data_IF_663552596891
#
_entry.id   IF_663552596891
#
_cell.length_a   1.000
_cell.length_b   1.000
_cell.length_c   1.000
_cell.angle_alpha   90.00
_cell.angle_beta   90.00
_cell.angle_gamma   90.00
#
_symmetry.space_group_name_H-M   'P 1'
#
loop_
_entity.id
_entity.type
_entity.pdbx_description
1 polymer ?
#
# COMPACT_ATOMS: atom_id res chain seq x y z
N UNK A 1 25.86 -39.79 -31.87
CA UNK A 1 24.95 -38.53 -32.02
C UNK A 1 23.36 -38.94 -32.17
N UNK A 2 23.09 -39.66 -33.39
CA UNK A 2 21.78 -39.83 -34.06
C UNK A 2 21.10 -40.55 -32.74
N UNK A 3 21.34 -41.03 -31.99
CA UNK A 3 19.67 -41.56 -30.40
C UNK A 3 20.03 -40.43 -29.85
N UNK A 4 21.18 -39.49 -29.74
CA UNK A 4 20.83 -38.06 -28.72
C UNK A 4 19.74 -37.34 -29.33
N UNK A 5 20.05 -36.83 -30.59
CA UNK A 5 19.41 -36.12 -31.15
C UNK A 5 17.81 -36.51 -31.29
N UNK A 6 17.71 -37.87 -31.89
CA UNK A 6 16.58 -38.30 -31.47
C UNK A 6 15.70 -38.38 -30.63
N UNK A 7 16.16 -38.83 -29.20
CA UNK A 7 15.93 -38.64 -28.06
C UNK A 7 15.67 -37.27 -27.26
N UNK A 8 16.17 -36.54 -27.83
CA UNK A 8 15.95 -34.74 -27.27
C UNK A 8 14.64 -34.68 -28.22
N UNK A 9 13.98 -34.89 -29.47
CA UNK A 9 13.33 -34.95 -29.99
C UNK A 9 11.77 -35.36 -29.89
N UNK A 10 12.15 -36.99 -29.22
CA UNK A 10 11.28 -37.69 -28.96
C UNK A 10 10.37 -36.83 -27.43
N UNK A 11 11.59 -36.41 -26.67
CA UNK A 11 10.89 -35.91 -25.17
C UNK A 11 10.36 -34.71 -25.41
N UNK A 12 10.39 -34.03 -27.03
CA UNK A 12 9.52 -32.98 -26.52
C UNK A 12 8.17 -32.94 -27.71
N UNK A 13 8.11 -33.77 -28.43
CA UNK A 13 6.97 -34.23 -29.10
C UNK A 13 5.82 -34.21 -28.45
N UNK A 14 4.89 -33.68 -28.99
CA UNK A 14 2.87 -34.05 -28.40
C UNK A 14 3.13 -35.04 -29.06
N UNK A 15 3.55 -35.79 -30.12
CA UNK A 15 2.41 -37.05 -30.94
C UNK A 15 3.29 -38.24 -30.14
N UNK A 16 4.34 -38.25 -29.32
CA UNK A 16 4.63 -39.33 -28.15
C UNK A 16 3.54 -39.51 -27.35
N UNK A 17 2.81 -40.54 -27.57
CA UNK A 17 1.28 -41.07 -27.61
C UNK A 17 -0.16 -40.64 -27.50
N UNK A 18 -0.02 -40.19 -28.28
CA UNK A 18 -1.46 -39.67 -29.44
C UNK A 18 -1.60 -40.50 -30.65
N UNK A 19 -0.46 -41.72 -30.48
CA UNK A 19 -0.83 -42.60 -31.98
C UNK A 19 -0.57 -41.66 -33.30
N UNK A 20 -0.63 -40.46 -33.44
CA UNK A 20 -0.11 -39.51 -34.61
C UNK A 20 1.07 -39.81 -35.35
N UNK A 21 1.34 -41.21 -35.57
CA UNK A 21 2.90 -41.79 -36.34
C UNK A 21 3.10 -40.91 -36.76
N UNK A 22 2.49 -40.11 -37.92
CA UNK A 22 2.61 -39.49 -38.94
C UNK A 22 3.92 -38.75 -38.29
N UNK A 23 3.22 -37.26 -37.56
CA UNK A 23 4.01 -36.44 -37.20
C UNK A 23 4.99 -36.86 -36.78
N UNK A 24 5.16 -37.91 -35.98
CA UNK A 24 6.77 -38.89 -35.81
C UNK A 24 7.80 -38.51 -36.76
N UNK A 25 7.01 -38.91 -38.03
CA UNK A 25 7.75 -39.22 -38.73
C UNK A 25 8.65 -38.33 -39.78
N UNK A 26 7.12 -37.37 -39.19
CA UNK A 26 7.73 -35.87 -40.38
C UNK A 26 9.10 -35.42 -39.75
N UNK A 27 8.76 -35.20 -37.69
CA UNK A 27 9.49 -34.51 -36.94
C UNK A 27 11.28 -35.44 -37.13
N UNK A 28 10.78 -36.65 -37.31
CA UNK A 28 12.23 -37.88 -37.10
C UNK A 28 12.97 -37.50 -38.70
N UNK A 29 12.36 -37.80 -39.68
CA UNK A 29 13.09 -38.00 -40.82
C UNK A 29 13.87 -36.67 -41.31
N UNK A 30 13.92 -35.53 -41.31
CA UNK A 30 14.27 -34.44 -41.55
C UNK A 30 16.17 -34.59 -40.48
N UNK A 31 15.75 -35.31 -39.69
CA UNK A 31 17.01 -35.20 -38.61
C UNK A 31 18.19 -35.94 -39.03
N UNK A 32 17.73 -37.35 -39.83
CA UNK A 32 18.91 -38.04 -40.68
C UNK A 32 19.21 -37.82 -41.63
N UNK A 33 19.22 -36.69 -41.87
CA UNK A 33 20.07 -35.61 -43.03
C UNK A 33 20.26 -36.49 -44.55
N UNK A 34 19.87 -37.88 -44.62
CA UNK A 34 20.23 -38.78 -45.88
C UNK A 34 18.70 -39.44 -46.23
N UNK A 35 18.37 -38.68 -47.38
CA UNK A 35 17.77 -38.71 -48.55
C UNK A 35 17.34 -40.13 -49.13
N UNK A 36 18.69 -41.27 -48.87
CA UNK A 36 18.50 -42.78 -48.89
C UNK A 36 18.09 -43.45 -47.79
N UNK A 37 17.82 -43.05 -46.61
CA UNK A 37 17.61 -43.90 -45.34
C UNK A 37 16.63 -44.45 -44.99
N UNK A 38 15.85 -45.63 -45.00
CA UNK A 38 14.48 -46.36 -44.65
C UNK A 38 14.46 -46.05 -42.75
N UNK A 39 13.16 -45.02 -43.09
CA UNK A 39 12.91 -45.57 -41.64
C UNK A 39 12.05 -46.14 -40.66
N UNK A 40 12.07 -46.97 -40.09
CA UNK A 40 11.03 -48.45 -39.48
C UNK A 40 10.72 -47.82 -37.70
N UNK A 41 9.76 -46.93 -37.69
CA UNK A 41 9.40 -47.20 -36.24
C UNK A 41 8.23 -48.25 -36.28
N UNK A 42 9.16 -49.23 -34.72
CA UNK A 42 8.09 -50.34 -33.92
C UNK A 42 7.75 -49.74 -32.79
N UNK A 43 6.35 -49.55 -32.87
CA UNK A 43 6.07 -49.25 -31.65
C UNK A 43 5.83 -50.56 -30.43
N UNK A 44 6.18 -50.70 -29.57
CA UNK A 44 5.76 -51.55 -28.38
C UNK A 44 4.82 -51.15 -27.07
N UNK A 45 3.53 -51.05 -27.57
CA UNK A 45 2.84 -51.23 -26.13
C UNK A 45 2.10 -52.31 -25.66
N UNK A 46 2.43 -51.78 -23.98
CA UNK A 46 1.50 -52.52 -23.05
C UNK A 46 0.39 -52.53 -22.56
N UNK A 47 -0.77 -53.34 -23.17
CA UNK A 47 -1.82 -53.70 -23.58
C UNK A 47 -2.80 -52.79 -22.29
N UNK A 48 -2.34 -53.70 -21.26
CA UNK A 48 -2.69 -53.41 -19.62
C UNK A 48 -2.58 -51.97 -18.99
N UNK A 49 -1.03 -51.67 -19.30
CA UNK A 49 -0.82 -50.28 -19.13
C UNK A 49 -2.05 -49.50 -19.49
N UNK A 50 -2.22 -49.38 -20.97
CA UNK A 50 -2.73 -48.80 -21.84
C UNK A 50 -4.26 -48.44 -21.29
N UNK A 51 -4.82 -49.85 -20.77
CA UNK A 51 -6.42 -49.66 -20.41
C UNK A 51 -6.32 -48.88 -19.08
N UNK A 52 -5.68 -49.12 -18.11
CA UNK A 52 -4.91 -48.39 -17.05
C UNK A 52 -5.27 -46.96 -17.01
N UNK A 53 -4.40 -46.51 -18.25
CA UNK A 53 -4.17 -45.51 -18.17
C UNK A 53 -5.80 -44.56 -19.24
N UNK A 54 -5.88 -45.48 -19.88
CA UNK A 54 -7.72 -44.51 -20.36
C UNK A 54 -8.68 -44.68 -19.46
N UNK A 55 -8.69 -45.64 -18.48
CA UNK A 55 -9.75 -45.68 -17.52
C UNK A 55 -8.99 -44.67 -16.53
N UNK A 56 -7.92 -44.25 -16.23
CA UNK A 56 -7.79 -43.30 -15.48
C UNK A 56 -7.75 -41.79 -15.94
N UNK A 57 -7.50 -41.20 -17.02
CA UNK A 57 -7.80 -40.88 -17.87
C UNK A 57 -9.22 -40.28 -17.64
N UNK A 58 -10.22 -40.91 -17.99
CA UNK A 58 -11.91 -40.64 -18.20
C UNK A 58 -11.93 -40.52 -16.82
N UNK A 59 -11.28 -41.10 -15.84
CA UNK A 59 -12.03 -40.70 -14.63
C UNK A 59 -11.26 -39.24 -14.27
N UNK A 60 -10.33 -38.70 -14.13
CA UNK A 60 -9.14 -37.48 -14.03
C UNK A 60 -10.34 -36.53 -14.58
N UNK A 61 -10.50 -36.46 -16.32
CA UNK A 61 -10.98 -35.31 -16.88
C UNK A 61 -12.71 -35.13 -16.67
N UNK A 62 -13.68 -36.09 -16.53
CA UNK A 62 -14.70 -35.98 -15.97
C UNK A 62 -14.98 -35.28 -14.78
N UNK A 63 -14.41 -35.78 -13.54
CA UNK A 63 -14.49 -34.93 -12.25
C UNK A 63 -13.53 -34.29 -11.84
N UNK A 64 -12.06 -34.38 -11.91
CA UNK A 64 -11.38 -33.94 -11.20
C UNK A 64 -10.79 -34.59 -9.88
N UNK A 65 -11.69 -35.06 -9.07
CA UNK A 65 -11.83 -35.66 -7.76
C UNK A 65 -12.08 -37.18 -8.37
N UNK A 66 -11.50 -37.68 -8.04
CA UNK A 66 -11.78 -39.39 -8.35
C UNK A 66 -12.20 -40.04 -6.67
N UNK A 67 -13.55 -40.38 -7.00
CA UNK A 67 -14.46 -40.74 -5.92
C UNK A 67 -13.92 -42.08 -5.44
N UNK A 68 -13.99 -42.43 -4.07
CA UNK A 68 -13.23 -43.45 -3.35
C UNK A 68 -13.64 -45.03 -4.27
N UNK A 69 -15.22 -44.84 -4.71
CA UNK A 69 -15.23 -45.79 -5.77
C UNK A 69 -14.62 -46.02 -6.81
N UNK A 70 -14.04 -45.01 -7.54
CA UNK A 70 -13.91 -44.73 -8.51
C UNK A 70 -12.38 -45.48 -8.04
N UNK A 71 -11.72 -44.70 -7.26
CA UNK A 71 -10.11 -45.12 -6.97
C UNK A 71 -10.41 -46.99 -6.66
N UNK A 72 -11.29 -47.58 -5.99
CA UNK A 72 -11.40 -48.79 -5.66
C UNK A 72 -11.58 -49.72 -7.33
N UNK A 73 -12.13 -48.95 -8.25
CA UNK A 73 -12.29 -49.29 -9.70
C UNK A 73 -10.89 -49.68 -9.97
N UNK A 74 -9.64 -48.76 -10.17
CA UNK A 74 -8.41 -48.55 -10.15
C UNK A 74 -7.48 -49.74 -9.41
N UNK A 75 -7.62 -49.38 -8.22
CA UNK A 75 -6.79 -50.91 -7.38
C UNK A 75 -7.49 -52.04 -8.17
N UNK A 76 -8.45 -52.34 -8.35
CA UNK A 76 -9.23 -53.26 -8.98
C UNK A 76 -8.50 -53.89 -10.06
N UNK A 77 -8.17 -53.21 -11.07
CA UNK A 77 -7.36 -53.27 -12.20
C UNK A 77 -6.12 -53.47 -12.19
N UNK A 78 -5.29 -52.77 -11.48
CA UNK A 78 -3.98 -52.72 -11.27
C UNK A 78 -3.63 -54.17 -10.85
N UNK A 79 -4.55 -54.69 -9.36
CA UNK A 79 -4.03 -56.05 -8.84
C UNK A 79 -4.26 -57.01 -10.11
N UNK A 80 -5.39 -57.05 -10.81
CA UNK A 80 -5.82 -57.85 -12.01
C UNK A 80 -4.66 -58.12 -13.03
N UNK A 81 -4.12 -57.04 -13.28
CA UNK A 81 -2.81 -56.47 -14.30
C UNK A 81 -1.65 -56.71 -13.87
N UNK A 82 -1.10 -57.00 -12.67
CA UNK A 82 -0.37 -56.63 -11.56
C UNK A 82 1.12 -55.50 -12.09
N UNK A 83 -0.06 -54.44 -11.99
CA UNK A 83 0.53 -53.04 -12.40
C UNK A 83 1.45 -52.72 -11.06
N UNK A 84 2.86 -52.59 -10.81
CA UNK A 84 3.26 -52.21 -9.74
C UNK A 84 2.87 -50.80 -9.16
N UNK A 85 3.07 -50.44 -7.84
CA UNK A 85 2.65 -49.26 -7.68
C UNK A 85 3.69 -47.90 -7.95
N UNK A 86 5.04 -47.93 -8.54
CA UNK A 86 5.89 -47.26 -9.40
C UNK A 86 5.09 -46.52 -10.61
N UNK A 87 4.75 -48.19 -11.10
CA UNK A 87 4.60 -48.08 -12.46
C UNK A 87 3.11 -47.07 -13.01
N UNK A 88 1.67 -47.59 -11.91
CA UNK A 88 0.77 -46.80 -11.34
C UNK A 88 1.05 -45.37 -11.34
N UNK A 89 1.98 -44.97 -10.49
CA UNK A 89 2.36 -43.31 -10.23
C UNK A 89 2.84 -43.01 -11.48
N UNK A 90 3.43 -43.32 -12.20
CA UNK A 90 4.46 -42.95 -13.08
C UNK A 90 3.08 -42.85 -14.57
N UNK A 91 1.94 -43.37 -14.79
CA UNK A 91 1.20 -43.51 -15.48
C UNK A 91 0.14 -42.13 -15.07
N UNK A 92 0.00 -42.47 -14.10
CA UNK A 92 -1.33 -40.97 -13.38
C UNK A 92 -0.48 -40.15 -13.41
N UNK A 93 1.26 -39.66 -13.11
CA UNK A 93 2.09 -38.56 -13.33
C UNK A 93 1.97 -37.93 -15.11
N UNK A 94 2.09 -39.07 -16.06
CA UNK A 94 2.08 -38.75 -17.35
C UNK A 94 0.51 -38.46 -17.70
N UNK A 95 -0.34 -39.11 -17.50
CA UNK A 95 -1.63 -38.16 -17.84
C UNK A 95 -2.48 -37.11 -16.89
N UNK A 96 -1.93 -37.42 -16.02
CA UNK A 96 -2.36 -35.36 -15.40
C UNK A 96 -1.29 -34.70 -15.74
N UNK A 97 0.23 -34.81 -16.28
CA UNK A 97 0.97 -33.66 -16.68
C UNK A 97 0.55 -33.18 -18.31
N UNK A 98 -0.36 -34.18 -19.20
CA UNK A 98 -0.68 -34.19 -19.99
C UNK A 98 -2.06 -33.80 -20.45
N UNK A 99 -3.00 -32.87 -19.17
CA UNK A 99 -3.84 -31.81 -19.07
C UNK A 99 -3.12 -30.66 -19.45
N UNK A 100 -3.55 -30.13 -20.69
CA UNK A 100 -3.24 -28.48 -21.14
C UNK A 100 -3.38 -27.32 -19.49
N UNK A 101 -4.40 -28.00 -18.82
CA UNK A 101 -4.02 -26.83 -17.99
C UNK A 101 -3.04 -27.20 -16.48
N UNK A 102 -2.14 -28.34 -16.57
CA UNK A 102 -1.32 -28.53 -15.89
C UNK A 102 -0.17 -28.94 -16.26
N UNK A 103 0.00 -28.75 -17.45
CA UNK A 103 1.42 -28.71 -18.54
C UNK A 103 1.25 -27.47 -18.58
N UNK A 104 0.74 -26.07 -18.28
CA UNK A 104 1.11 -25.09 -18.52
C UNK A 104 1.93 -24.84 -17.45
N UNK A 105 1.00 -25.02 -15.87
CA UNK A 105 1.89 -25.02 -14.56
C UNK A 105 3.19 -25.35 -14.23
N UNK A 106 3.06 -26.78 -14.80
CA UNK A 106 4.44 -27.93 -14.65
C UNK A 106 5.90 -26.83 -15.28
N UNK A 107 5.47 -26.50 -16.42
CA UNK A 107 6.32 -25.85 -17.50
C UNK A 107 6.79 -24.37 -16.66
N UNK A 108 5.86 -23.69 -16.22
CA UNK A 108 6.09 -22.39 -15.67
C UNK A 108 7.02 -22.58 -14.77
N UNK A 109 6.26 -23.46 -13.92
CA UNK A 109 7.70 -23.71 -12.52
C UNK A 109 8.83 -24.23 -13.08
N UNK A 110 9.43 -24.92 -14.26
CA UNK A 110 10.33 -25.59 -14.63
C UNK A 110 11.09 -23.73 -15.05
N UNK A 111 10.29 -23.36 -15.81
CA UNK A 111 11.37 -22.19 -16.60
C UNK A 111 11.80 -21.33 -15.93
N UNK A 112 10.75 -20.88 -14.34
CA UNK A 112 11.34 -19.94 -13.55
C UNK A 112 12.57 -20.40 -12.86
N UNK A 113 12.28 -21.65 -12.52
CA UNK A 113 13.54 -22.52 -11.88
C UNK A 113 14.89 -22.68 -13.23
N UNK A 114 14.51 -22.85 -13.89
CA UNK A 114 15.64 -22.97 -15.20
C UNK A 114 16.50 -21.50 -15.77
N UNK A 115 15.74 -20.18 -15.44
CA UNK A 115 15.99 -18.47 -14.96
C UNK A 115 16.95 -18.63 -13.87
N UNK A 116 16.33 -18.57 -12.98
CA UNK A 116 16.96 -18.81 -11.80
C UNK A 116 18.25 -19.74 -11.98
N UNK A 117 17.87 -20.91 -12.46
CA UNK A 117 19.69 -21.51 -12.74
C UNK A 117 20.16 -21.27 -13.26
N UNK A 118 20.16 -20.07 -14.55
CA UNK A 118 21.04 -19.65 -15.47
C UNK A 118 21.25 -18.18 -14.69
N UNK A 119 20.96 -17.87 -13.67
CA UNK A 119 21.37 -16.58 -12.94
C UNK A 119 21.90 -16.96 -12.20
N UNK A 120 22.45 -18.17 -11.36
CA UNK A 120 22.77 -18.65 -10.37
C UNK A 120 22.10 -17.89 -9.17
N UNK A 121 21.41 -17.19 -8.82
CA UNK A 121 20.75 -16.97 -7.66
C UNK A 121 19.03 -17.15 -7.86
N UNK A 122 18.16 -17.02 -6.35
CA UNK A 122 17.16 -17.25 -6.51
C UNK A 122 16.32 -15.79 -6.16
N UNK A 123 15.82 -14.73 -6.22
CA UNK A 123 14.75 -13.71 -5.89
C UNK A 123 14.34 -14.12 -4.79
N UNK A 124 13.71 -13.10 -3.82
CA UNK A 124 12.65 -13.38 -3.27
C UNK A 124 11.35 -13.10 -4.10
N UNK A 125 11.24 -12.82 -5.01
CA UNK A 125 10.18 -12.50 -6.28
C UNK A 125 10.00 -13.60 -6.90
N UNK A 126 11.01 -14.35 -7.38
CA UNK A 126 11.35 -16.07 -7.78
C UNK A 126 10.84 -16.90 -6.77
N UNK A 127 10.90 -17.12 -5.30
CA UNK A 127 10.48 -17.71 -4.40
C UNK A 127 8.81 -17.35 -4.38
N UNK A 128 8.59 -16.36 -4.23
CA UNK A 128 6.91 -16.20 -3.74
C UNK A 128 6.02 -16.43 -5.18
N UNK A 129 6.93 -16.55 -6.24
CA UNK A 129 6.27 -17.14 -7.63
C UNK A 129 6.22 -18.20 -7.77
N UNK A 130 6.95 -19.27 -7.34
CA UNK A 130 7.06 -20.39 -7.14
C UNK A 130 6.16 -21.36 -6.15
N UNK A 131 5.53 -20.86 -4.98
CA UNK A 131 5.05 -20.55 -3.44
C UNK A 131 3.88 -20.08 -4.25
N UNK A 132 3.17 -19.56 -4.99
CA UNK A 132 2.10 -19.19 -5.25
C UNK A 132 1.51 -20.69 -6.76
N UNK A 133 2.36 -21.07 -7.54
CA UNK A 133 2.52 -21.94 -8.29
C UNK A 133 2.70 -23.36 -7.27
N UNK A 134 3.07 -23.61 -6.49
CA UNK A 134 2.89 -24.41 -5.56
C UNK A 134 1.38 -24.34 -4.75
N UNK A 135 1.00 -23.42 -4.79
CA UNK A 135 -0.60 -23.39 -4.40
C UNK A 135 -1.71 -23.32 -5.22
N UNK A 136 -1.29 -23.04 -6.62
CA UNK A 136 -2.43 -23.62 -7.34
C UNK A 136 -2.79 -24.72 -7.88
N UNK A 137 -1.34 -25.65 -7.60
CA UNK A 137 -0.78 -26.83 -8.11
C UNK A 137 -1.23 -27.95 -7.34
N UNK A 138 -1.88 -27.25 -5.85
CA UNK A 138 -2.60 -27.89 -5.23
C UNK A 138 -3.84 -28.27 -5.37
N UNK A 139 -4.18 -26.94 -5.55
CA UNK A 139 -5.83 -26.32 -5.93
C UNK A 139 -6.66 -27.79 -7.50
N UNK A 140 -4.99 -27.35 -8.55
CA UNK A 140 -5.02 -28.62 -9.78
C UNK A 140 -4.56 -29.54 -8.84
N UNK A 141 -4.79 -29.71 -7.88
CA UNK A 141 -4.10 -31.53 -7.47
C UNK A 141 -2.86 -32.32 -8.60
N UNK A 142 -2.52 -31.76 -8.60
CA UNK A 142 -1.23 -31.73 -9.03
C UNK A 142 -0.08 -32.35 -8.32
N UNK A 143 0.46 -33.76 -8.22
CA UNK A 143 0.73 -34.20 -7.63
C UNK A 143 1.99 -33.71 -6.79
N UNK A 144 2.54 -33.73 -5.99
CA UNK A 144 3.52 -32.78 -5.09
C UNK A 144 4.92 -33.46 -5.36
N UNK A 145 5.31 -34.47 -5.50
CA UNK A 145 6.60 -34.98 -5.95
C UNK A 145 6.76 -34.62 -7.48
N UNK A 146 6.23 -34.04 -8.45
CA UNK A 146 6.84 -33.68 -9.48
C UNK A 146 7.66 -31.81 -8.86
N UNK A 147 6.93 -31.27 -8.34
CA UNK A 147 8.07 -29.83 -7.78
C UNK A 147 9.04 -30.31 -6.67
N UNK A 148 8.67 -31.67 -5.81
CA UNK A 148 10.19 -31.45 -5.19
C UNK A 148 10.86 -32.12 -5.83
N UNK A 149 10.73 -33.20 -6.79
CA UNK A 149 11.93 -33.28 -7.29
C UNK A 149 12.60 -32.59 -8.24
N UNK A 150 12.01 -31.15 -8.80
CA UNK A 150 12.57 -30.11 -9.54
C UNK A 150 13.23 -29.07 -9.05
N UNK A 151 12.79 -29.00 -7.18
CA UNK A 151 13.35 -28.02 -5.96
C UNK A 151 15.23 -28.59 -5.93
N UNK A 152 14.81 -30.67 -5.78
CA UNK A 152 15.64 -31.16 -5.09
C UNK A 152 16.87 -30.64 -6.32
N UNK A 153 16.43 -30.70 -7.74
CA UNK A 153 17.60 -30.69 -8.84
C UNK A 153 18.12 -29.38 -9.35
N UNK A 154 16.95 -28.10 -8.66
CA UNK A 154 17.27 -27.08 -9.21
C UNK A 154 17.76 -25.85 -8.35
N UNK A 155 17.04 -26.22 -6.62
CA UNK A 155 17.23 -25.13 -5.78
C UNK A 155 18.83 -25.60 -4.81
N UNK A 156 19.04 -26.97 -4.92
CA UNK A 156 20.54 -27.27 -3.81
C UNK A 156 21.56 -26.51 -4.44
N UNK A 157 21.82 -25.67 -3.33
CA UNK A 157 23.23 -24.89 -3.48
C UNK A 157 23.11 -23.14 -3.31
N UNK A 158 21.78 -22.73 -3.20
CA UNK A 158 21.85 -20.94 -4.15
C UNK A 158 20.98 -20.48 -2.33
N UNK A 159 21.94 -18.91 -2.57
CA UNK A 159 21.87 -18.60 -1.11
C UNK A 159 20.23 -17.56 -1.90
N UNK A 160 19.12 -17.04 -0.97
CA UNK A 160 18.37 -15.68 -1.05
C UNK A 160 19.15 -14.96 -1.23
N UNK A 161 18.90 -13.85 -2.07
CA UNK A 161 18.88 -12.80 -1.75
C UNK A 161 17.88 -11.85 -1.45
N UNK A 162 17.99 -11.93 0.14
CA UNK A 162 17.14 -10.68 0.66
C UNK A 162 17.68 -9.21 -0.08
N UNK A 163 17.17 -8.69 -1.22
CA UNK A 163 17.13 -7.61 -1.73
C UNK A 163 16.53 -6.93 -0.65
N UNK A 164 17.14 -5.87 0.57
CA UNK A 164 16.00 -4.50 1.07
C UNK A 164 15.15 -3.77 -0.19
N UNK A 165 14.99 -4.51 -0.35
CA UNK A 165 13.97 -3.52 -1.15
C UNK A 165 12.40 -3.22 -0.14
N UNK A 166 12.39 -1.99 0.55
CA UNK A 166 11.34 -1.88 1.26
C UNK A 166 9.99 -2.65 1.14
N UNK A 167 9.11 -3.28 2.10
CA UNK A 167 8.20 -4.06 1.95
C UNK A 167 7.23 -3.69 1.68
N UNK A 168 7.15 -1.98 1.50
CA UNK A 168 5.65 -1.18 0.55
C UNK A 168 6.29 -1.43 -0.54
N UNK A 169 7.50 -1.26 -1.59
CA UNK A 169 7.96 -1.08 -2.50
C UNK A 169 7.48 -2.28 -3.61
N UNK A 170 7.76 -3.89 -2.86
CA UNK A 170 7.97 -4.93 -3.36
C UNK A 170 6.56 -5.52 -3.63
N UNK A 171 5.22 -4.77 -2.42
CA UNK A 171 3.63 -4.94 -2.39
C UNK A 171 2.87 -4.88 -3.68
N UNK A 172 3.61 -2.84 -3.53
CA UNK A 172 3.09 -2.24 -4.59
C UNK A 172 3.09 -2.46 -6.35
N UNK A 173 4.78 -3.57 -6.44
CA UNK A 173 5.19 -3.89 -7.88
C UNK A 173 4.57 -5.19 -8.17
N UNK A 174 4.28 -5.92 -7.30
CA UNK A 174 3.45 -7.72 -6.97
C UNK A 174 2.04 -7.47 -7.77
N UNK A 175 1.35 -6.29 -6.73
CA UNK A 175 0.06 -5.98 -7.63
C UNK A 175 0.20 -5.12 -8.53
N UNK A 176 0.71 -4.56 -9.22
CA UNK A 176 1.17 -3.43 -10.29
C UNK A 176 1.23 -4.69 -11.50
N UNK A 177 2.08 -5.67 -11.40
CA UNK A 177 2.49 -6.92 -12.21
C UNK A 177 1.22 -7.49 -12.09
N UNK A 178 0.96 -7.91 -11.08
CA UNK A 178 -0.18 -9.12 -11.18
C UNK A 178 -1.66 -8.32 -12.36
N UNK A 179 -1.65 -7.02 -11.86
CA UNK A 179 -2.50 -6.46 -13.26
C UNK A 179 -1.82 -6.82 -14.56
N UNK A 180 -0.81 -6.84 -15.21
CA UNK A 180 -0.14 -7.45 -15.93
C UNK A 180 -0.28 -8.18 -16.84
N UNK A 181 -0.38 -9.67 -15.87
CA UNK A 181 -0.28 -11.11 -16.41
C UNK A 181 -1.40 -11.49 -16.61
N UNK A 182 -1.71 -11.38 -17.79
CA UNK A 182 -3.19 -11.80 -18.65
C UNK A 182 -2.60 -13.40 -19.34
N UNK A 183 -2.67 -14.37 -18.52
CA UNK A 183 -2.96 -15.52 -19.57
C UNK A 183 -4.05 -16.52 -18.44
N UNK A 184 -4.62 -15.70 -17.51
CA UNK A 184 -6.05 -16.57 -16.50
C UNK A 184 -7.02 -15.37 -17.12
N UNK A 185 -8.06 -15.17 -17.59
CA UNK A 185 -9.14 -14.56 -17.58
C UNK A 185 -10.19 -14.49 -16.46
N UNK A 186 -9.57 -15.14 -15.43
CA UNK A 186 -10.59 -15.11 -14.31
C UNK A 186 -9.91 -14.60 -12.96
N UNK A 187 -8.67 -14.02 -12.83
CA UNK A 187 -8.52 -13.09 -11.84
C UNK A 187 -7.92 -11.46 -12.08
N UNK A 188 -7.99 -10.81 -13.62
CA UNK A 188 -7.82 -9.72 -13.67
C UNK A 188 -8.64 -8.34 -13.02
N UNK A 189 -9.12 -8.48 -11.39
CA UNK A 189 -10.22 -7.89 -11.34
C UNK A 189 -8.76 -7.74 -10.00
N UNK A 190 -8.57 -5.99 -9.73
CA UNK A 190 -8.25 -5.71 -8.33
C UNK A 190 -9.23 -5.81 -7.50
N UNK A 191 -9.13 -6.75 -6.27
CA UNK A 191 -9.41 -6.62 -4.98
C UNK A 191 -9.84 -5.40 -4.08
N UNK A 192 -10.75 -4.71 -3.47
CA UNK A 192 -10.40 -4.25 -2.21
C UNK A 192 -9.32 -4.41 -1.58
N UNK A 193 -8.78 -5.27 -1.36
CA UNK A 193 -7.71 -5.89 -0.11
C UNK A 193 -6.44 -4.93 -0.86
N UNK A 194 -5.73 -5.62 -2.45
CA UNK A 194 -5.04 -5.09 -3.36
C UNK A 194 -5.28 -3.35 -3.21
N UNK A 195 -5.96 -3.19 -3.22
CA UNK A 195 -6.06 -1.22 -3.38
C UNK A 195 -6.30 -0.80 -1.98
N UNK A 196 -6.26 -1.23 -0.67
CA UNK A 196 -6.00 -0.75 0.42
C UNK A 196 -4.65 -1.45 0.97
N UNK A 197 -3.86 -2.00 0.59
CA UNK A 197 -2.46 -2.27 0.33
C UNK A 197 -1.58 -1.14 -0.51
N UNK A 198 -2.35 -1.11 -2.06
CA UNK A 198 -1.63 -0.01 -2.32
C UNK A 198 -1.50 1.58 -2.07
N UNK A 199 -3.31 1.86 -1.27
CA UNK A 199 -3.63 3.16 -0.50
C UNK A 199 -2.44 3.39 0.44
N UNK A 200 -2.03 2.21 1.26
CA UNK A 200 -1.08 2.16 2.28
C UNK A 200 0.04 2.64 2.13
N UNK A 201 0.78 1.83 1.38
CA UNK A 201 1.98 1.66 -0.10
C UNK A 201 2.30 3.27 -0.32
N UNK A 202 1.73 3.95 -0.85
CA UNK A 202 1.38 5.09 -1.32
C UNK A 202 1.58 6.41 -0.02
N UNK A 203 0.74 6.05 1.06
CA UNK A 203 0.69 7.11 2.17
C UNK A 203 2.21 6.64 2.92
N UNK A 204 2.91 5.21 3.05
CA UNK A 204 4.18 5.22 3.32
C UNK A 204 5.05 5.72 2.82
N UNK A 205 4.92 5.81 0.95
CA UNK A 205 6.12 6.25 0.32
C UNK A 205 5.94 8.53 0.52
N UNK A 206 4.87 8.49 0.71
CA UNK A 206 4.90 9.67 1.33
C UNK A 206 5.34 10.47 2.41
N UNK A 207 4.83 9.60 3.59
CA UNK A 207 5.79 9.98 4.75
C UNK A 207 7.28 9.95 4.53
N UNK A 208 7.95 9.19 4.07
CA UNK A 208 8.86 8.66 3.51
C UNK A 208 9.77 9.89 2.39
N UNK A 209 9.12 10.30 1.66
CA UNK A 209 9.43 11.05 1.09
C UNK A 209 10.07 10.60 -0.12
N UNK A 210 9.55 9.39 -0.43
CA UNK A 210 9.98 8.93 -1.18
C UNK A 210 9.31 8.20 -2.35
N UNK A 211 9.90 9.19 -3.76
CA UNK A 211 9.84 8.73 -4.86
C UNK A 211 9.69 7.84 -6.22
N UNK A 212 9.88 6.28 -5.16
CA UNK A 212 10.50 5.47 -6.14
C UNK A 212 8.75 4.83 -6.10
N UNK A 213 7.38 4.99 -5.33
CA UNK A 213 6.53 4.70 -5.55
C UNK A 213 5.61 5.15 -6.95
N UNK A 214 5.67 6.46 -6.92
CA UNK A 214 5.11 7.36 -8.19
C UNK A 214 6.11 6.76 -9.56
N UNK A 215 7.74 6.65 -9.54
CA UNK A 215 8.41 5.84 -10.99
C UNK A 215 7.62 4.39 -11.15
N UNK A 216 7.35 3.61 -10.23
CA UNK A 216 6.39 2.47 -10.67
C UNK A 216 5.48 2.69 -11.14
N UNK A 217 4.24 3.71 -10.59
CA UNK A 217 3.05 4.11 -10.95
C UNK A 217 2.92 4.37 -12.65
N UNK A 218 4.01 5.28 -13.05
CA UNK A 218 4.67 5.91 -14.64
C UNK A 218 5.26 4.70 -15.15
N UNK A 219 5.79 3.66 -14.41
CA UNK A 219 5.93 2.72 -15.61
C UNK A 219 5.10 1.72 -15.94
N UNK A 220 4.00 1.40 -14.85
CA UNK A 220 3.06 0.75 -14.96
C UNK A 220 1.91 1.81 -15.84
N UNK A 221 2.10 2.73 -15.93
CA UNK A 221 1.13 3.50 -16.70
C UNK A 221 1.70 3.53 -18.38
N UNK A 222 2.84 3.78 -18.33
CA UNK A 222 3.55 3.49 -19.86
C UNK A 222 3.29 1.70 -20.39
N UNK A 223 3.63 0.64 -19.23
CA UNK A 223 3.33 -0.68 -19.88
C UNK A 223 1.74 -0.88 -19.96
N UNK A 224 1.12 -0.31 -19.46
CA UNK A 224 -0.66 -0.27 -19.91
C UNK A 224 -0.35 0.19 -20.86
N UNK A 225 -0.04 1.71 -21.54
CA UNK A 225 -0.07 2.13 -22.43
C UNK A 225 0.27 1.20 -24.13
N UNK A 226 1.32 0.90 -23.61
CA UNK A 226 1.72 0.16 -24.78
C UNK A 226 1.53 -1.62 -24.87
N UNK A 227 0.60 -1.91 -24.10
CA UNK A 227 0.10 -2.80 -23.80
C UNK A 227 -1.29 -2.63 -24.56
N UNK A 228 -1.81 -1.51 -24.45
CA UNK A 228 -3.19 -1.06 -25.18
C UNK A 228 -3.05 -0.69 -26.85
N UNK A 229 -1.66 -0.33 -27.19
CA UNK A 229 -1.54 -0.16 -28.64
C UNK A 229 -1.30 -1.40 -29.06
N UNK A 230 -1.10 -2.53 -28.08
CA UNK A 230 -0.72 -3.80 -28.99
C UNK A 230 -1.96 -4.55 -29.05
N UNK A 231 -3.18 -3.93 -28.53
CA UNK A 231 -4.19 -4.38 -28.76
C UNK A 231 -5.03 -5.15 -27.52
N UNK A 232 -4.78 -5.17 -26.43
CA UNK A 232 -4.91 -5.46 -25.12
C UNK A 232 -6.64 -5.15 -24.94
N UNK A 233 -7.75 -5.92 -24.35
CA UNK A 233 -8.48 -6.21 -24.08
C UNK A 233 -8.62 -4.70 -23.01
N UNK A 234 -9.87 -4.21 -23.00
CA UNK A 234 -10.62 -3.39 -22.24
C UNK A 234 -10.29 -3.45 -20.97
N UNK A 235 -10.59 -4.29 -20.34
CA UNK A 235 -10.81 -4.49 -18.63
C UNK A 235 -9.58 -4.29 -18.06
N UNK A 236 -8.20 -4.03 -18.54
CA UNK A 236 -6.92 -3.56 -17.71
C UNK A 236 -6.96 -2.20 -17.88
N UNK A 237 -7.58 -1.71 -18.89
CA UNK A 237 -7.27 -0.18 -18.54
C UNK A 237 -9.16 0.14 -17.47
N UNK A 238 -9.65 -0.23 -17.65
CA UNK A 238 -11.00 -0.32 -16.43
C UNK A 238 -10.23 -0.11 -14.95
N UNK A 239 -9.39 -1.67 -14.51
CA UNK A 239 -8.22 -1.57 -13.42
C UNK A 239 -7.47 -0.97 -13.53
N UNK A 240 -6.43 -0.21 -14.11
CA UNK A 240 -5.95 0.45 -13.89
C UNK A 240 -6.70 2.16 -13.83
N UNK A 241 -7.25 2.32 -14.46
CA UNK A 241 -8.14 3.62 -14.17
C UNK A 241 -8.80 3.44 -12.75
N UNK A 242 -9.16 2.21 -12.27
CA UNK A 242 -10.03 2.33 -10.91
C UNK A 242 -8.63 2.82 -9.91
N UNK A 243 -7.44 2.40 -10.17
CA UNK A 243 -6.00 2.50 -9.08
C UNK A 243 -6.15 3.95 -9.30
N UNK A 244 -5.80 4.51 -10.31
CA UNK A 244 -5.35 5.73 -10.44
C UNK A 244 -6.80 7.17 -9.61
N UNK A 245 -7.72 6.56 -10.20
CA UNK A 245 -8.85 7.24 -9.25
C UNK A 245 -8.58 7.07 -7.90
N UNK A 246 -8.61 6.13 -7.36
CA UNK A 246 -8.65 6.05 -5.78
C UNK A 246 -7.03 6.90 -4.86
N UNK A 247 -6.27 7.00 -6.31
CA UNK A 247 -4.35 7.37 -5.96
C UNK A 247 -4.62 8.76 -5.81
N UNK A 248 -5.91 9.40 -6.98
CA UNK A 248 -5.80 10.68 -7.39
C UNK A 248 -6.81 11.42 -5.72
N UNK A 249 -8.18 10.14 -5.66
CA UNK A 249 -8.92 10.41 -4.62
C UNK A 249 -8.27 10.71 -3.01
N UNK A 250 -7.45 10.29 -2.68
CA UNK A 250 -6.05 9.81 -1.61
C UNK A 250 -5.21 11.12 -2.01
N UNK A 251 -4.71 11.85 -2.98
CA UNK A 251 -3.72 13.24 -2.78
C UNK A 251 -5.40 14.28 -2.35
N UNK A 252 -6.06 14.60 -2.95
CA UNK A 252 -6.97 15.15 -2.91
C UNK A 252 -7.33 15.26 -1.63
N UNK A 253 -7.98 14.50 -0.80
CA UNK A 253 -8.20 14.37 0.55
C UNK A 253 -7.00 14.87 1.15
N UNK A 254 -6.01 13.94 1.22
CA UNK A 254 -4.44 14.21 1.91
C UNK A 254 -4.23 15.96 2.03
N UNK A 255 -4.33 16.55 0.71
CA UNK A 255 -4.45 17.68 0.37
C UNK A 255 -5.10 18.32 1.51
N UNK A 256 -6.43 18.35 1.29
CA UNK A 256 -7.56 18.85 1.95
C UNK A 256 -7.41 19.26 3.30
N UNK A 257 -7.40 18.01 3.92
CA UNK A 257 -6.80 17.78 5.42
C UNK A 257 -6.15 18.33 5.35
N UNK A 258 -4.52 18.32 5.05
CA UNK A 258 -3.61 19.22 5.27
C UNK A 258 -3.79 20.37 5.60
N UNK A 259 -3.93 21.00 4.35
CA UNK A 259 -4.57 22.50 4.25
C UNK A 259 -5.59 22.61 5.62
N UNK A 260 -6.51 22.12 5.44
CA UNK A 260 -7.49 22.26 7.01
C UNK A 260 -6.68 22.44 8.38
N UNK A 261 -5.83 21.91 8.70
CA UNK A 261 -5.21 21.09 9.70
C UNK A 261 -3.87 22.09 9.96
N UNK A 262 -3.51 22.70 8.99
CA UNK A 262 -2.22 23.53 8.61
C UNK A 262 -2.05 24.89 8.24
N UNK A 263 -3.01 24.83 7.63
CA UNK A 263 -2.91 25.88 6.86
C UNK A 263 -4.26 27.08 7.49
N UNK A 264 -4.24 28.47 7.82
CA UNK A 264 -4.78 29.29 8.28
C UNK A 264 -5.71 30.41 7.30
N UNK A 265 -5.62 30.19 5.70
CA UNK A 265 -6.26 30.88 5.13
C UNK A 265 -6.76 30.27 3.88
N UNK A 266 -7.20 28.66 4.11
CA UNK A 266 -8.02 27.99 3.23
C UNK A 266 -9.16 28.07 3.62
N UNK A 267 -10.31 28.80 2.22
CA UNK A 267 -11.74 28.78 2.10
C UNK A 267 -11.98 27.72 1.55
N UNK A 268 -12.49 27.11 2.47
CA UNK A 268 -13.32 25.70 2.09
C UNK A 268 -14.19 25.79 1.74
N UNK A 269 -15.21 25.57 0.68
CA UNK A 269 -16.05 25.65 -0.21
C UNK A 269 -17.13 24.38 -0.13
N UNK A 270 -18.18 24.76 -0.08
CA UNK A 270 -19.37 23.51 -0.28
C UNK A 270 -19.05 22.38 -1.05
N UNK A 271 -18.72 22.61 -2.03
CA UNK A 271 -17.97 21.88 -3.12
C UNK A 271 -17.03 20.63 -2.80
N UNK A 272 -16.24 21.40 -1.87
CA UNK A 272 -14.77 19.92 -1.58
C UNK A 272 -15.26 19.61 -0.45
N UNK A 273 -16.45 20.04 0.61
CA UNK A 273 -17.14 19.35 1.54
C UNK A 273 -17.66 18.04 0.65
N UNK A 274 -18.54 18.45 -0.53
CA UNK A 274 -19.28 17.13 -0.79
C UNK A 274 -18.31 16.24 -1.42
N UNK A 275 -17.31 16.82 -2.19
CA UNK A 275 -16.72 15.80 -3.13
C UNK A 275 -15.44 14.93 -1.70
N UNK A 276 -15.43 15.68 -0.25
CA UNK A 276 -14.66 15.05 0.72
C UNK A 276 -15.63 13.96 0.97
N UNK A 277 -17.25 14.23 1.24
CA UNK A 277 -18.04 12.88 1.78
C UNK A 277 -18.10 11.77 1.02
N UNK A 278 -18.23 12.40 -0.57
CA UNK A 278 -18.25 11.07 -1.38
C UNK A 278 -16.85 10.22 -1.90
N UNK A 279 -15.12 10.81 -1.45
CA UNK A 279 -14.53 10.28 -1.23
C UNK A 279 -14.75 9.52 0.28
N UNK A 280 -14.89 9.92 1.21
CA UNK A 280 -15.24 9.54 2.66
C UNK A 280 -15.97 8.02 2.49
N UNK A 281 -17.11 8.10 1.64
CA UNK A 281 -17.87 7.19 1.20
C UNK A 281 -16.78 5.74 0.60
N UNK A 282 -16.29 6.22 -0.40
CA UNK A 282 -15.28 5.57 -1.47
C UNK A 282 -14.77 4.40 -0.74
N UNK A 283 -14.13 5.63 0.62
CA UNK A 283 -12.85 4.40 0.93
C UNK A 283 -13.33 3.96 2.29
N UNK A 284 -14.79 3.99 2.75
CA UNK A 284 -15.31 3.06 3.97
C UNK A 284 -15.96 2.18 3.37
N UNK A 285 -16.06 2.20 1.75
CA UNK A 285 -16.51 0.71 0.86
C UNK A 285 -15.46 -0.14 1.08
N UNK A 286 -13.85 0.42 0.90
CA UNK A 286 -13.05 -0.54 1.24
C UNK A 286 -12.48 -1.76 2.05
N UNK A 287 -12.78 -0.73 3.53
CA UNK A 287 -12.92 -0.93 4.74
C UNK A 287 -13.48 -0.31 6.07
N UNK A 288 -14.17 -0.97 6.74
CA UNK A 288 -14.71 -0.11 7.78
C UNK A 288 -13.48 0.86 8.34
N UNK A 289 -14.05 2.04 8.86
CA UNK A 289 -12.87 2.89 9.28
C UNK A 289 -12.11 3.47 8.98
N UNK A 290 -11.58 2.79 7.12
CA UNK A 290 -10.69 2.93 6.61
C UNK A 290 -10.12 4.78 6.53
N UNK A 291 -11.12 4.94 6.43
CA UNK A 291 -10.82 6.86 5.99
C UNK A 291 -9.99 7.51 7.31
N UNK A 292 -10.48 6.75 8.64
CA UNK A 292 -10.07 7.40 10.49
C UNK A 292 -8.61 7.11 10.23
N UNK A 293 -8.53 5.33 9.41
CA UNK A 293 -7.01 4.87 9.85
C UNK A 293 -6.01 5.76 8.95
N UNK A 294 -6.54 5.95 7.76
CA UNK A 294 -6.00 7.05 6.22
C UNK A 294 -5.33 7.79 7.11
N UNK A 295 -6.03 8.97 7.72
CA UNK A 295 -5.94 10.31 7.11
C UNK A 295 -5.93 11.13 8.63
N UNK A 296 -6.85 10.82 9.35
CA UNK A 296 -7.22 11.08 11.15
C UNK A 296 -6.52 10.72 11.86
N UNK A 297 -6.16 9.18 12.22
CA UNK A 297 -5.26 8.88 13.38
C UNK A 297 -3.85 9.59 13.32
N UNK A 298 -3.14 9.32 12.20
CA UNK A 298 -1.89 10.04 12.21
C UNK A 298 -1.81 11.60 12.10
N UNK A 299 -2.57 12.27 11.86
CA UNK A 299 -2.67 13.85 11.94
C UNK A 299 -2.92 14.29 13.60
N UNK A 300 -3.77 13.82 14.36
CA UNK A 300 -3.78 14.09 15.42
C UNK A 300 -2.57 13.35 16.32
N UNK A 301 -1.73 12.40 16.01
CA UNK A 301 -1.04 11.81 16.63
C UNK A 301 0.90 12.99 15.96
N UNK A 302 -0.15 13.90 14.94
CA UNK A 302 1.38 15.08 14.69
C UNK A 302 1.59 16.21 16.02
N UNK A 303 2.77 16.31 16.32
CA UNK A 303 3.21 17.28 17.20
C UNK A 303 2.97 18.89 16.99
N UNK A 304 3.03 18.82 15.41
CA UNK A 304 3.22 20.09 14.94
C UNK A 304 1.16 20.54 14.58
N UNK A 305 0.73 19.74 15.17
CA UNK A 305 -0.97 19.74 14.69
C UNK A 305 -1.44 20.89 15.94
N UNK A 306 -1.63 21.88 15.39
CA UNK A 306 -1.96 23.27 16.37
C UNK A 306 -3.25 23.29 17.32
N UNK A 307 -3.77 23.48 17.65
CA UNK A 307 -5.02 23.78 18.83
C UNK A 307 -6.35 24.36 18.15
N UNK A 308 -6.36 25.23 17.18
CA UNK A 308 -7.34 25.42 15.86
C UNK A 308 -7.53 24.64 14.86
N UNK A 309 -6.09 23.90 14.40
CA UNK A 309 -6.23 22.49 13.63
C UNK A 309 -6.80 21.44 13.97
N UNK A 310 -6.76 21.01 15.27
CA UNK A 310 -7.29 20.28 16.02
C UNK A 310 -9.01 20.31 16.09
N UNK A 311 -9.19 21.57 16.41
CA UNK A 311 -10.64 21.82 16.56
C UNK A 311 -11.89 21.80 14.90
N UNK A 312 -10.77 22.68 13.62
CA UNK A 312 -11.28 22.37 12.71
C UNK A 312 -11.59 20.89 12.30
N UNK A 313 -10.39 19.88 12.34
CA UNK A 313 -10.43 18.87 11.97
C UNK A 313 -11.74 17.90 12.58
N UNK A 314 -11.91 18.02 13.98
CA UNK A 314 -12.84 17.70 14.85
C UNK A 314 -14.19 17.94 14.15
N UNK A 315 -13.76 19.14 14.19
CA UNK A 315 -15.46 19.35 13.72
C UNK A 315 -15.73 18.84 12.05
N UNK A 316 -14.97 19.04 11.83
CA UNK A 316 -14.89 18.31 10.22
C UNK A 316 -15.33 16.87 10.44
N UNK A 317 -14.64 15.68 11.27
CA UNK A 317 -15.26 14.68 11.42
C UNK A 317 -16.29 14.44 12.08
N UNK A 318 -16.85 15.07 13.65
CA UNK A 318 -18.60 15.04 13.73
C UNK A 318 -19.68 15.63 12.69
N UNK A 319 -19.05 16.64 11.49
CA UNK A 319 -19.68 16.84 10.76
C UNK A 319 -20.22 16.08 9.52
N UNK A 320 -18.91 15.42 8.96
CA UNK A 320 -19.62 14.14 8.17
C UNK A 320 -20.18 13.01 8.60
N UNK A 321 -19.91 12.88 9.69
CA UNK A 321 -20.87 11.63 10.31
C UNK A 321 -22.11 12.27 10.56
N UNK A 322 -22.58 13.46 10.84
CA UNK A 322 -23.93 14.34 11.27
C UNK A 322 -24.77 13.97 9.94
N UNK A 323 -23.81 14.97 8.88
CA UNK A 323 -24.22 14.54 7.49
C UNK A 323 -24.79 13.11 6.83
N UNK A 324 -23.86 12.22 6.99
CA UNK A 324 -23.84 10.87 6.39
C UNK A 324 -25.61 10.33 7.36
N UNK A 325 -25.59 10.63 8.65
CA UNK A 325 -27.07 10.56 9.61
C UNK A 325 -28.21 11.40 9.28
N UNK A 326 -27.67 12.49 8.43
CA UNK A 326 -28.99 13.15 8.20
C UNK A 326 -29.62 13.96 9.04
N UNK A 327 -28.24 14.08 10.52
CA UNK A 327 -28.89 15.34 11.35
C UNK A 327 -28.37 16.75 11.25
N UNK A 328 -27.65 17.32 10.71
CA UNK A 328 -26.77 18.16 10.24
C UNK A 328 -26.77 18.47 8.37
N UNK A 329 -26.49 19.54 7.69
CA UNK A 329 -26.56 19.52 6.54
C UNK A 329 -24.83 20.50 5.89
N UNK A 330 -24.83 20.54 4.85
CA UNK A 330 -23.22 20.71 4.56
C UNK A 330 -23.03 21.78 4.79
N UNK A 331 -23.84 23.26 4.63
CA UNK A 331 -24.16 24.16 4.86
C UNK A 331 -24.03 24.66 6.42
N UNK A 332 -24.17 23.96 7.14
CA UNK A 332 -24.07 23.81 8.66
C UNK A 332 -22.61 23.67 9.25
N UNK A 333 -21.85 22.47 8.49
CA UNK A 333 -21.08 21.95 8.24
C UNK A 333 -19.80 22.87 8.32
N UNK A 334 -20.14 23.78 7.04
CA UNK A 334 -19.09 24.99 6.18
C UNK A 334 -19.30 26.01 7.42
N UNK A 335 -20.53 26.43 7.69
CA UNK A 335 -20.41 27.42 8.83
C UNK A 335 -19.77 27.52 9.94
N UNK A 336 -20.30 26.41 10.65
CA UNK A 336 -19.30 25.58 11.70
C UNK A 336 -17.27 25.69 11.55
N UNK A 337 -17.16 25.55 10.35
CA UNK A 337 -16.09 25.70 10.29
C UNK A 337 -15.44 26.70 9.64
N UNK A 338 -16.39 28.08 9.23
CA UNK A 338 -15.99 29.16 8.79
C UNK A 338 -16.15 30.38 9.96
N UNK A 339 -16.74 29.46 11.17
CA UNK A 339 -16.89 30.30 12.12
C UNK A 339 -15.56 29.88 12.82
N UNK A 340 -14.62 28.21 13.45
CA UNK A 340 -13.57 28.48 13.57
C UNK A 340 -12.44 29.43 12.87
N UNK A 341 -12.53 29.23 11.53
CA UNK A 341 -11.83 30.51 10.93
C UNK A 341 -11.46 31.62 11.09
N UNK A 342 -12.48 31.91 11.52
CA UNK A 342 -12.81 33.57 12.01
C UNK A 342 -11.96 33.78 13.63
N UNK A 343 -12.72 32.52 14.04
CA UNK A 343 -11.99 32.59 15.66
C UNK A 343 -10.53 32.82 15.80
N UNK A 344 -10.08 31.62 14.72
CA UNK A 344 -8.60 31.81 14.46
C UNK A 344 -7.48 32.35 14.28
N UNK A 345 -8.39 33.40 12.97
CA UNK A 345 -7.94 35.02 12.65
C UNK A 345 -7.63 36.01 13.51
N UNK A 346 -9.19 35.71 14.33
CA UNK A 346 -9.18 37.23 15.62
C UNK A 346 -8.29 36.81 16.29
N UNK A 347 -7.99 35.59 17.21
CA UNK A 347 -6.60 34.90 18.08
C UNK A 347 -5.50 35.41 17.56
N UNK A 348 -5.32 35.03 16.80
CA UNK A 348 -3.91 35.59 15.78
C UNK A 348 -3.76 36.67 16.25
N UNK A 349 -4.07 37.93 15.54
CA UNK A 349 -4.35 39.22 15.86
C UNK A 349 -4.56 40.06 17.07
N UNK A 350 -5.05 38.98 17.77
CA UNK A 350 -5.63 39.62 19.36
C UNK A 350 -4.17 39.37 20.12
N UNK A 351 -3.62 38.23 19.65
CA UNK A 351 -2.23 37.36 20.33
C UNK A 351 -0.97 38.27 19.89
N UNK A 352 -0.82 38.80 18.81
CA UNK A 352 -0.14 40.18 18.25
C UNK A 352 -0.37 41.50 19.28
N UNK A 353 -1.30 41.59 18.88
CA UNK A 353 -1.35 42.94 19.39
C UNK A 353 -1.60 42.84 21.34
N UNK A 354 -1.66 42.07 21.74
CA UNK A 354 -2.34 41.38 23.36
C UNK A 354 -0.94 41.66 23.55
N UNK A 355 0.51 40.72 22.93
CA UNK A 355 1.92 40.69 23.32
C UNK A 355 2.81 41.83 22.94
N UNK A 356 2.55 42.52 21.89
CA UNK A 356 2.92 44.21 22.01
C UNK A 356 2.25 45.18 22.83
N UNK A 357 1.60 45.16 23.40
CA UNK A 357 0.96 46.10 25.03
C UNK A 357 1.37 45.24 26.23
N UNK A 358 1.85 44.06 26.35
CA UNK A 358 2.41 43.41 27.69
C UNK A 358 3.61 44.23 27.72
N UNK A 359 4.68 43.71 26.25
CA UNK A 359 6.03 44.21 26.20
C UNK A 359 6.26 45.23 26.40
N UNK A 360 5.60 46.54 26.79
CA UNK A 360 5.27 47.90 26.73
C UNK A 360 4.95 48.35 28.03
N UNK A 361 3.92 47.96 29.03
CA UNK A 361 3.11 47.38 30.10
C UNK A 361 3.78 46.23 30.93
N UNK A 362 4.96 46.05 31.33
CA UNK A 362 5.34 45.08 31.79
C UNK A 362 4.87 44.65 33.37
N UNK A 363 4.39 45.41 34.35
CA UNK A 363 3.93 45.48 35.05
C UNK A 363 2.44 45.68 35.98
N UNK A 364 1.47 45.61 34.92
CA UNK A 364 -0.02 45.43 35.25
C UNK A 364 -0.98 44.99 34.48
N UNK A 365 -0.85 43.45 34.80
CA UNK A 365 -2.16 42.46 34.28
C UNK A 365 -2.62 41.73 34.88
N UNK A 366 -1.89 41.24 36.20
CA UNK A 366 -2.41 40.07 37.00
C UNK A 366 -3.59 40.31 37.60
N UNK A 367 -4.43 41.97 37.79
CA UNK A 367 -5.83 41.81 38.29
C UNK A 367 -6.85 41.62 37.27
N UNK A 368 -8.09 41.17 37.80
CA UNK A 368 -9.12 41.09 36.50
C UNK A 368 -9.57 42.74 36.22
N UNK A 369 -9.26 43.66 36.78
CA UNK A 369 -9.65 45.24 36.52
C UNK A 369 -8.65 45.59 35.42
N UNK A 370 -7.48 45.18 35.74
CA UNK A 370 -6.32 45.77 34.48
C UNK A 370 -6.77 44.47 32.94
N UNK A 371 -7.26 43.40 33.54
CA UNK A 371 -7.48 42.75 31.78
C UNK A 371 -8.55 43.09 31.25
N UNK A 372 -9.80 43.99 31.94
CA UNK A 372 -10.75 44.49 31.81
C UNK A 372 -10.49 45.89 30.87
N UNK A 373 -9.74 46.52 31.65
CA UNK A 373 -8.87 47.90 31.04
C UNK A 373 -8.43 47.66 29.47
N UNK A 374 -7.37 46.30 29.56
CA UNK A 374 -6.41 46.18 28.60
C UNK A 374 -7.01 45.58 27.42
N UNK A 375 -8.30 44.88 27.66
CA UNK A 375 -9.68 44.70 26.89
C UNK A 375 -10.17 45.46 26.23
N UNK A 376 -10.60 46.26 26.78
CA UNK A 376 -11.23 47.94 26.07
C UNK A 376 -10.82 48.40 25.18
N UNK A 377 -9.19 48.66 25.91
CA UNK A 377 -7.93 49.57 24.80
C UNK A 377 -7.87 48.89 23.45
N UNK A 378 -7.59 47.39 23.46
CA UNK A 378 -7.36 46.20 22.44
C UNK A 378 -8.48 46.15 21.57
N UNK A 379 -9.72 46.32 22.13
CA UNK A 379 -10.80 46.56 21.29
C UNK A 379 -11.31 48.14 20.51
N UNK A 380 -11.13 49.43 21.25
CA UNK A 380 -10.87 50.15 20.96
C UNK A 380 -9.28 50.55 19.61
N UNK A 381 -8.32 49.72 19.85
CA UNK A 381 -7.85 50.52 18.80
C UNK A 381 -7.65 49.30 17.39
N UNK A 382 -8.16 48.00 17.68
CA UNK A 382 -8.78 47.00 16.99
C UNK A 382 -9.76 47.58 15.63
N UNK A 383 -10.68 47.87 16.55
CA UNK A 383 -11.99 48.98 15.81
C UNK A 383 -11.19 50.34 15.20
N UNK A 384 -10.16 51.12 15.97
CA UNK A 384 -9.62 52.54 15.17
C UNK A 384 -8.78 51.69 13.80
N UNK A 385 -8.22 50.76 13.69
CA UNK A 385 -7.03 50.28 12.91
C UNK A 385 -8.48 49.67 11.90
N UNK A 386 -9.89 49.62 11.70
CA UNK A 386 -10.52 48.76 10.92
C UNK A 386 -10.07 47.38 10.52
N UNK A 387 -9.55 46.64 11.75
CA UNK A 387 -8.90 44.98 11.20
C UNK A 387 -10.08 43.81 11.92
N UNK A 388 -10.51 44.46 12.62
CA UNK A 388 -11.92 43.64 12.83
C UNK A 388 -13.35 44.83 13.09
N UNK A 389 -14.21 44.07 12.09
CA UNK A 389 -15.57 44.34 12.15
C UNK A 389 -16.56 43.98 13.05
N UNK A 390 -16.30 42.40 13.95
CA UNK A 390 -17.45 41.69 14.46
C UNK A 390 -16.49 42.64 16.15
N UNK A 391 -17.78 41.99 17.07
CA UNK A 391 -16.82 42.01 18.57
C UNK A 391 -15.99 40.79 18.90
N UNK A 392 -15.32 41.26 19.81
CA UNK A 392 -14.62 39.70 20.02
C UNK A 392 -14.96 39.17 21.49
N UNK A 393 -15.18 37.75 21.02
CA UNK A 393 -15.84 36.81 22.26
C UNK A 393 -15.11 37.30 23.43
N UNK A 394 -14.99 36.98 24.57
CA UNK A 394 -15.32 36.86 25.68
C UNK A 394 -14.30 35.57 25.64
N UNK A 395 -14.10 34.02 25.10
CA UNK A 395 -13.66 33.35 25.32
C UNK A 395 -12.26 33.22 24.75
N UNK A 396 -12.32 33.97 23.86
CA UNK A 396 -10.75 34.25 22.87
C UNK A 396 -10.06 35.09 23.55
N UNK A 397 -10.72 36.42 24.09
CA UNK A 397 -9.38 36.95 24.97
C UNK A 397 -9.02 36.44 26.31
N UNK A 398 -9.85 36.08 26.91
CA UNK A 398 -9.56 34.81 28.04
C UNK A 398 -7.86 33.74 28.16
N UNK A 399 -8.49 33.04 26.61
CA UNK A 399 -7.56 32.49 25.75
C UNK A 399 -6.30 32.89 26.05
N UNK A 400 -6.39 33.56 25.29
CA UNK A 400 -4.93 34.51 24.76
C UNK A 400 -4.59 35.30 26.12
N UNK A 401 -5.08 35.74 26.71
CA UNK A 401 -4.42 36.57 28.55
C UNK A 401 -3.69 34.49 29.02
N UNK A 402 -4.19 33.58 29.00
CA UNK A 402 -3.68 32.68 29.16
C UNK A 402 -2.80 31.82 28.76
N UNK A 403 -2.57 32.28 27.46
CA UNK A 403 -1.92 31.95 26.40
C UNK A 403 -0.30 32.28 26.42
N UNK A 404 -1.02 34.32 26.99
CA UNK A 404 0.83 34.98 27.35
C UNK A 404 0.98 34.43 28.76
N UNK A 405 0.10 33.79 29.53
CA UNK A 405 1.02 33.59 30.78
C UNK A 405 1.43 32.66 31.10
N UNK A 406 0.97 31.82 30.00
CA UNK A 406 1.92 30.08 29.60
C UNK A 406 2.68 30.61 29.23
N UNK A 407 3.31 31.63 28.35
CA UNK A 407 4.47 32.31 27.66
C UNK A 407 5.43 32.59 28.48
N UNK A 408 5.02 33.60 29.07
CA UNK A 408 5.37 34.41 29.93
C UNK A 408 6.47 33.26 31.55
N UNK A 409 5.57 32.12 31.28
CA UNK A 409 5.86 31.44 32.97
C UNK A 409 7.45 30.27 32.04
N UNK A 410 6.97 29.94 31.22
CA UNK A 410 8.36 29.05 29.75
C UNK A 410 9.05 30.15 29.37
N UNK A 411 9.28 31.49 29.55
CA UNK A 411 10.31 31.91 28.64
C UNK A 411 10.99 32.47 30.29
N UNK A 412 10.53 32.44 31.11
CA UNK A 412 11.02 33.28 32.55
C UNK A 412 11.49 32.00 33.44
N UNK A 413 11.02 30.55 33.36
CA UNK A 413 10.72 30.26 34.44
C UNK A 413 11.37 28.85 34.15
N UNK A 414 10.95 27.97 32.62
CA UNK A 414 11.25 27.11 32.44
C UNK A 414 12.10 26.99 31.71
N UNK A 415 12.34 27.82 30.26
CA UNK A 415 13.37 27.61 29.48
C UNK A 415 15.07 28.10 30.12
N UNK A 416 15.01 29.13 30.96
CA UNK A 416 16.55 29.06 31.30
C UNK A 416 16.93 27.97 32.29
N UNK A 417 15.91 27.11 33.06
CA UNK A 417 15.77 25.75 33.33
C UNK A 417 16.30 24.62 32.41
N UNK A 418 15.88 24.82 31.44
CA UNK A 418 15.84 23.27 30.29
C UNK A 418 16.97 23.75 29.67
N UNK A 419 17.73 25.22 29.32
CA UNK A 419 18.91 25.57 28.79
C UNK A 419 20.24 24.81 29.29
N UNK A 420 19.98 25.05 30.91
CA UNK A 420 21.05 25.45 32.16
C UNK A 420 20.98 23.75 32.00
N UNK A 421 20.10 22.83 32.58
CA UNK A 421 20.22 21.36 33.00
C UNK A 421 20.17 20.64 31.32
N UNK A 422 20.13 21.15 30.31
CA UNK A 422 19.83 20.10 29.04
C UNK A 422 18.79 19.01 28.79
N UNK A 423 17.64 19.80 29.72
CA UNK A 423 16.36 18.96 29.55
C UNK A 423 15.52 18.96 29.04
N UNK A 424 15.69 17.99 27.78
CA UNK A 424 14.61 17.66 26.71
C UNK A 424 13.53 17.28 27.56
N UNK A 425 13.28 16.61 28.49
CA UNK A 425 11.80 16.10 28.78
C UNK A 425 10.78 16.83 29.56
N UNK A 426 11.52 18.26 30.20
CA UNK A 426 10.77 19.25 30.46
C UNK A 426 9.80 20.02 29.74
N UNK A 427 11.12 19.87 28.32
CA UNK A 427 10.46 20.53 27.19
C UNK A 427 9.44 19.77 26.38
N UNK A 428 9.57 18.63 26.68
CA UNK A 428 8.58 17.87 26.08
C UNK A 428 7.13 17.82 27.05
N UNK A 429 7.63 17.52 28.57
CA UNK A 429 6.39 17.64 29.22
C UNK A 429 6.09 18.89 29.30
N UNK A 430 6.27 19.93 28.92
CA UNK A 430 5.39 21.14 28.83
C UNK A 430 4.80 21.74 27.60
N UNK A 431 5.19 21.05 26.20
CA UNK A 431 4.58 20.97 25.04
C UNK A 431 3.10 19.80 25.23
N UNK A 432 3.85 18.95 25.73
CA UNK A 432 2.48 18.04 26.14
C UNK A 432 1.07 18.46 26.75
N UNK A 433 1.30 19.42 28.13
CA UNK A 433 0.40 19.86 28.81
C UNK A 433 0.24 21.45 28.50
N UNK A 434 0.73 22.50 27.61
CA UNK A 434 0.46 23.13 28.29
C UNK A 434 -0.38 23.46 26.94
N UNK A 435 -0.81 22.57 25.85
CA UNK A 435 -1.62 23.05 24.71
C UNK A 435 -0.90 24.25 23.79
N UNK A 436 -0.31 24.25 23.84
CA UNK A 436 0.78 25.48 23.19
C UNK A 436 1.43 25.09 21.53
N UNK A 437 1.26 25.52 20.56
CA UNK A 437 1.43 25.11 19.12
C UNK A 437 2.89 24.70 19.50
N UNK A 438 3.47 23.53 19.07
CA UNK A 438 4.71 23.22 18.82
C UNK A 438 5.60 24.25 18.14
N UNK A 439 5.26 24.72 16.92
CA UNK A 439 5.83 25.66 16.31
C UNK A 439 6.11 27.38 16.98
N UNK A 440 4.37 27.53 17.35
CA UNK A 440 4.59 28.99 18.42
C UNK A 440 6.28 28.37 19.34
N UNK A 441 5.88 27.55 20.16
CA UNK A 441 7.38 27.70 21.51
C UNK A 441 8.71 27.69 20.53
N UNK A 442 8.76 27.09 19.74
CA UNK A 442 9.85 27.24 18.67
C UNK A 442 10.37 28.57 18.30
N UNK A 443 9.18 29.29 17.70
CA UNK A 443 9.44 30.48 17.16
C UNK A 443 9.99 31.42 18.81
N UNK A 444 9.57 30.97 20.19
CA UNK A 444 9.53 31.85 21.12
C UNK A 444 11.09 31.20 21.63
N UNK A 445 11.65 30.18 21.41
CA UNK A 445 12.96 30.04 22.24
C UNK A 445 13.75 30.44 21.00
N UNK A 446 13.20 30.66 19.87
CA UNK A 446 14.27 30.97 18.89
C UNK A 446 14.39 32.69 19.08
N UNK A 447 13.66 33.36 19.19
CA UNK A 447 13.47 35.14 19.70
C UNK A 447 14.31 35.13 20.89
N UNK A 448 13.68 33.86 21.81
CA UNK A 448 14.76 34.13 23.12
C UNK A 448 16.14 33.65 22.90
N UNK A 449 16.46 33.10 21.92
CA UNK A 449 18.28 33.31 21.88
C UNK A 449 18.85 33.98 21.23
N UNK A 450 18.07 34.85 20.53
CA UNK A 450 18.57 36.00 19.55
C UNK A 450 18.42 37.02 20.29
N UNK A 451 17.33 37.38 21.20
CA UNK A 451 17.49 38.09 22.43
C UNK A 451 18.59 38.32 23.14
N UNK A 452 19.29 36.93 23.81
CA UNK A 452 20.02 36.71 24.76
C UNK A 452 21.97 36.23 24.08
N UNK A 453 22.16 36.65 22.70
CA UNK A 453 22.88 36.47 21.91
C UNK A 453 23.66 34.94 22.27
N UNK A 454 22.57 34.09 22.60
CA UNK A 454 23.17 32.54 22.42
C UNK A 454 23.27 31.70 21.34
N UNK A 455 23.89 30.79 21.06
CA UNK A 455 24.26 29.69 19.73
C UNK A 455 23.17 29.28 19.40
N UNK A 456 22.46 29.16 18.33
CA UNK A 456 21.43 28.65 18.22
C UNK A 456 21.59 27.53 17.35
N UNK A 457 22.93 26.67 17.50
CA UNK A 457 23.40 25.33 17.45
C UNK A 457 23.00 24.37 18.61
N UNK A 458 22.89 25.08 20.01
CA UNK A 458 22.70 24.28 20.79
C UNK A 458 21.04 24.51 21.18
N UNK A 459 19.99 24.95 20.59
CA UNK A 459 18.77 25.35 20.37
C UNK A 459 18.30 23.86 19.53
N UNK A 460 19.28 23.82 18.32
CA UNK A 460 18.74 22.69 17.38
C UNK A 460 19.55 21.19 18.11
N UNK A 461 20.05 21.24 19.34
CA UNK A 461 20.29 19.79 20.32
C UNK A 461 19.67 19.77 21.00
N UNK A 462 19.26 20.50 21.60
CA UNK A 462 18.17 20.20 22.92
C UNK A 462 16.49 19.69 22.51
N UNK A 463 16.21 20.45 20.82
CA UNK A 463 15.25 20.03 20.09
C UNK A 463 15.39 18.86 19.05
N UNK A 464 16.54 18.06 18.87
CA UNK A 464 16.21 16.60 18.31
C UNK A 464 16.57 16.04 19.37
N UNK A 465 16.41 16.19 20.76
CA UNK A 465 16.76 15.00 21.89
C UNK A 465 18.51 14.15 21.61
N UNK A 466 19.29 14.84 20.92
CA UNK A 466 20.40 14.55 20.61
C UNK A 466 21.08 15.14 21.88
N UNK A 467 21.21 14.40 23.36
CA UNK A 467 22.02 14.50 24.40
C UNK A 467 23.46 14.06 23.50
#
# INVERSE_FOLDING_TARGET
ELVRCLGKVLKRSEAVGDERDDILISEIFPLLKDDSAQLFIVKLINRYHREYRNLFRSLYFRNKKISDDDFAKLVSMASKYQIDRYQQERIRIDVMYRSPANKRIVDEYRNILLACNSKGEISNLDNARLTRLKTLSVRNKIPGALFYTLDEMLKKGRNLKNNEERDYIAATREILEGIFFREIEIESRIDRDDMLKLIKAKKKAMENRDHSFDQLMLDASKECDEKIRDGADAALLDGFSYVITYLDRFDSVSNLISQLAFMENVRINEEMLRGLLEHKAAFNNLHDDCFHELFIRDLFANAYLGGFGRRKVKALMEGLVAIEAHWATIEDLHRRLNEIDQDERIAIVLLEHVRDRIRNFYSKFTTRADQEALRREVIEELKTKKRITADIPDRLFNETIFTIKKEAMYLHSLLPQIIAERNDGLREDFLENSGLDRFFVEELEREYYEKNGLDIEDLYQIRKGLS
#
